data_IF_719456198413
#
_entry.id   IF_719456198413
#
_cell.length_a   1.000
_cell.length_b   1.000
_cell.length_c   1.000
_cell.angle_alpha   90.00
_cell.angle_beta   90.00
_cell.angle_gamma   90.00
#
_symmetry.space_group_name_H-M   'P 1'
#
loop_
_entity.id
_entity.type
_entity.pdbx_description
1 polymer ?
2 non-polymer ?
3 non-polymer ?
4 non-polymer ?
5 water ?
#
# COMPACT_ATOMS: atom_id res chain seq x y z
N UNK A 1 9.14 14.05 17.54
CA UNK A 1 9.34 14.96 16.35
C UNK A 1 9.14 14.13 15.07
N UNK A 2 8.27 14.55 14.19
CA UNK A 2 8.08 13.84 12.93
C UNK A 2 9.11 14.26 11.93
N UNK A 3 9.68 13.33 11.18
CA UNK A 3 10.52 13.72 10.03
C UNK A 3 10.18 12.80 8.85
N UNK A 4 10.09 13.40 7.66
CA UNK A 4 9.92 12.56 6.45
C UNK A 4 11.16 11.74 6.07
N UNK A 5 12.33 12.14 6.55
CA UNK A 5 13.57 11.42 6.29
C UNK A 5 14.01 10.46 7.38
N UNK A 6 13.11 10.13 8.32
CA UNK A 6 13.37 9.08 9.32
C UNK A 6 12.19 8.18 9.39
N UNK A 7 12.36 7.01 10.02
CA UNK A 7 11.20 6.16 10.34
C UNK A 7 10.53 6.69 11.64
N UNK A 8 9.20 6.84 11.63
CA UNK A 8 8.49 7.45 12.70
C UNK A 8 7.66 6.42 13.39
N UNK A 9 7.57 6.48 14.73
CA UNK A 9 6.79 5.46 15.42
C UNK A 9 5.29 5.74 15.25
N UNK A 10 4.46 4.83 15.67
CA UNK A 10 3.02 5.00 15.41
C UNK A 10 2.49 6.26 16.05
N UNK A 11 2.88 6.56 17.28
CA UNK A 11 2.34 7.77 17.96
C UNK A 11 2.64 9.04 17.14
N UNK A 12 3.85 9.08 16.60
CA UNK A 12 4.30 10.18 15.70
C UNK A 12 3.56 10.19 14.37
N UNK A 13 3.36 9.03 13.72
CA UNK A 13 2.57 8.99 12.49
C UNK A 13 1.13 9.39 12.72
N UNK A 14 0.55 8.92 13.82
CA UNK A 14 -0.86 9.28 14.12
C UNK A 14 -1.01 10.81 14.33
N UNK A 15 -0.06 11.40 15.05
CA UNK A 15 -0.07 12.82 15.31
C UNK A 15 0.12 13.56 13.98
N UNK A 16 1.01 13.05 13.12
CA UNK A 16 1.26 13.63 11.80
C UNK A 16 0.01 13.59 10.93
N UNK A 17 -0.79 12.50 10.98
CA UNK A 17 -1.99 12.43 10.17
C UNK A 17 -2.97 13.57 10.58
N UNK A 18 -3.00 13.87 11.88
CA UNK A 18 -3.90 14.97 12.39
C UNK A 18 -3.40 16.35 11.95
N UNK A 19 -2.12 16.56 12.17
CA UNK A 19 -1.44 17.82 11.89
C UNK A 19 -1.35 18.18 10.39
N UNK A 20 -1.05 17.18 9.56
CA UNK A 20 -1.00 17.41 8.10
C UNK A 20 -2.38 17.70 7.55
N UNK A 21 -3.38 17.08 8.11
CA UNK A 21 -4.74 17.35 7.78
C UNK A 21 -5.11 18.79 8.22
N UNK A 22 -4.78 19.09 9.46
CA UNK A 22 -5.11 20.34 10.10
C UNK A 22 -4.49 21.48 9.32
N UNK A 23 -3.22 21.29 8.91
CA UNK A 23 -2.45 22.30 8.18
C UNK A 23 -2.80 22.44 6.68
N UNK A 24 -3.62 21.54 6.12
CA UNK A 24 -3.88 21.48 4.64
C UNK A 24 -5.31 21.13 4.38
N UNK A 25 -6.21 21.90 4.99
CA UNK A 25 -7.61 21.56 4.95
C UNK A 25 -8.21 21.63 3.56
N UNK A 26 -7.62 22.40 2.67
CA UNK A 26 -8.12 22.47 1.31
C UNK A 26 -7.70 21.28 0.46
N UNK A 27 -6.73 20.48 0.94
CA UNK A 27 -6.26 19.34 0.18
C UNK A 27 -6.41 17.97 0.88
N UNK A 28 -6.60 17.98 2.17
CA UNK A 28 -6.54 16.74 2.96
C UNK A 28 -7.70 16.70 3.95
N UNK A 29 -8.40 15.57 3.97
CA UNK A 29 -9.28 15.25 5.09
C UNK A 29 -8.90 13.89 5.62
N UNK A 30 -9.27 13.64 6.87
CA UNK A 30 -8.87 12.42 7.56
C UNK A 30 -10.10 11.73 8.14
N UNK A 31 -10.22 10.45 7.88
CA UNK A 31 -11.23 9.60 8.52
C UNK A 31 -10.53 8.37 9.17
N UNK A 32 -11.29 7.64 9.98
CA UNK A 32 -10.88 6.32 10.50
C UNK A 32 -11.78 5.32 9.84
N UNK A 33 -11.17 4.32 9.22
CA UNK A 33 -11.95 3.33 8.52
C UNK A 33 -12.32 2.12 9.38
N UNK A 34 -11.82 2.09 10.61
CA UNK A 34 -12.18 1.01 11.52
C UNK A 34 -11.09 1.02 12.52
N UNK A 35 -11.03 -0.06 13.29
CA UNK A 35 -10.04 -0.17 14.33
C UNK A 35 -9.35 -1.51 14.20
N UNK A 36 -8.15 -1.50 14.70
CA UNK A 36 -7.32 -2.67 14.67
C UNK A 36 -7.75 -3.70 15.77
N UNK A 37 -7.21 -4.92 15.68
CA UNK A 37 -7.33 -5.89 16.79
C UNK A 37 -7.20 -5.25 18.18
N UNK A 38 -6.15 -4.45 18.37
CA UNK A 38 -5.92 -3.80 19.66
C UNK A 38 -6.69 -2.52 19.92
N UNK A 39 -7.52 -2.12 18.96
CA UNK A 39 -8.42 -0.96 19.06
C UNK A 39 -7.82 0.36 18.56
N UNK A 40 -6.73 0.33 17.79
CA UNK A 40 -6.15 1.57 17.24
C UNK A 40 -6.96 2.00 16.00
N UNK A 41 -7.19 3.30 15.87
CA UNK A 41 -7.84 3.84 14.71
C UNK A 41 -6.97 3.68 13.49
N UNK A 42 -7.58 3.15 12.45
CA UNK A 42 -6.90 2.99 11.19
C UNK A 42 -7.22 4.24 10.38
N UNK A 43 -6.29 5.18 10.34
CA UNK A 43 -6.51 6.44 9.66
C UNK A 43 -6.35 6.37 8.14
N UNK A 44 -7.13 7.18 7.45
CA UNK A 44 -7.13 7.25 6.03
C UNK A 44 -7.14 8.70 5.66
N UNK A 45 -6.23 9.08 4.75
CA UNK A 45 -6.12 10.49 4.33
C UNK A 45 -6.70 10.58 2.95
N UNK A 46 -7.58 11.52 2.72
CA UNK A 46 -8.11 11.72 1.36
C UNK A 46 -7.44 12.97 0.86
N UNK A 47 -6.58 12.83 -0.14
CA UNK A 47 -5.70 13.89 -0.61
C UNK A 47 -6.22 14.31 -1.99
N UNK A 48 -6.49 15.58 -2.14
CA UNK A 48 -7.06 16.13 -3.37
C UNK A 48 -7.86 17.39 -3.08
N UNK A 49 -7.95 18.28 -4.07
CA UNK A 49 -8.85 19.44 -3.94
C UNK A 49 -10.30 18.99 -4.24
N UNK A 50 -11.26 19.36 -3.37
CA UNK A 50 -12.71 19.09 -3.69
C UNK A 50 -13.18 19.42 -5.07
N UNK A 51 -13.99 18.52 -5.60
CA UNK A 51 -14.62 18.74 -6.87
C UNK A 51 -15.63 17.64 -7.11
N UNK A 52 -16.44 17.75 -8.18
CA UNK A 52 -17.55 16.87 -8.39
C UNK A 52 -17.13 15.59 -9.05
N UNK A 53 -17.70 14.48 -8.60
CA UNK A 53 -17.59 13.22 -9.33
C UNK A 53 -16.14 12.86 -9.62
N UNK A 54 -15.28 13.11 -8.65
CA UNK A 54 -13.84 12.86 -8.89
C UNK A 54 -13.50 11.37 -8.82
N UNK A 55 -12.78 10.81 -9.81
CA UNK A 55 -12.27 9.44 -9.67
C UNK A 55 -11.22 9.42 -8.61
N UNK A 56 -10.85 8.24 -8.17
CA UNK A 56 -9.88 8.12 -7.07
C UNK A 56 -8.89 6.97 -7.29
N UNK A 57 -7.73 7.17 -6.68
CA UNK A 57 -6.67 6.21 -6.59
C UNK A 57 -6.55 5.88 -5.09
N UNK A 58 -6.54 4.58 -4.78
CA UNK A 58 -6.34 4.14 -3.44
C UNK A 58 -4.95 3.60 -3.24
N UNK A 59 -4.20 4.09 -2.26
CA UNK A 59 -2.89 3.60 -1.92
C UNK A 59 -2.78 3.31 -0.42
N UNK A 60 -2.30 2.12 -0.10
CA UNK A 60 -1.99 1.77 1.30
C UNK A 60 -0.53 1.39 1.43
N UNK A 61 -0.08 1.54 2.65
CA UNK A 61 1.26 1.19 3.08
C UNK A 61 1.15 0.46 4.38
N UNK A 62 2.24 -0.19 4.75
CA UNK A 62 2.26 -0.79 6.07
C UNK A 62 1.40 -2.01 6.30
N UNK A 63 1.07 -2.77 5.24
CA UNK A 63 0.49 -4.08 5.47
C UNK A 63 1.36 -4.89 6.44
N UNK A 64 2.66 -4.89 6.14
CA UNK A 64 3.61 -5.77 6.79
C UNK A 64 4.44 -4.95 7.69
N UNK A 65 4.42 -5.33 8.97
CA UNK A 65 4.92 -4.49 10.02
C UNK A 65 6.34 -4.04 9.85
N UNK A 66 7.22 -4.98 9.52
CA UNK A 66 8.61 -4.75 9.34
C UNK A 66 9.05 -3.98 8.12
N UNK A 67 8.16 -3.68 7.20
CA UNK A 67 8.53 -3.08 5.91
C UNK A 67 8.39 -1.58 6.03
N UNK A 68 9.29 -1.05 6.88
CA UNK A 68 9.24 0.35 7.35
C UNK A 68 9.33 1.40 6.24
N UNK A 69 10.00 1.03 5.14
CA UNK A 69 10.12 1.91 3.99
C UNK A 69 8.74 2.13 3.36
N UNK A 70 7.83 1.17 3.46
CA UNK A 70 6.46 1.31 2.95
C UNK A 70 5.77 2.49 3.69
N UNK A 71 5.82 2.47 5.01
CA UNK A 71 5.04 3.44 5.83
C UNK A 71 5.64 4.81 5.51
N UNK A 72 6.97 4.89 5.42
CA UNK A 72 7.68 6.14 5.09
C UNK A 72 7.23 6.66 3.73
N UNK A 73 7.03 5.75 2.78
CA UNK A 73 6.62 6.18 1.44
C UNK A 73 5.29 6.87 1.41
N UNK A 74 4.29 6.28 2.09
CA UNK A 74 2.96 6.94 2.09
C UNK A 74 3.08 8.29 2.67
N UNK A 75 3.86 8.40 3.71
CA UNK A 75 4.08 9.72 4.26
C UNK A 75 4.73 10.66 3.24
N UNK A 76 5.75 10.19 2.57
CA UNK A 76 6.45 10.96 1.51
C UNK A 76 5.48 11.41 0.40
N UNK A 77 4.54 10.53 0.02
CA UNK A 77 3.60 10.87 -1.02
C UNK A 77 2.77 12.11 -0.61
N UNK A 78 2.34 12.09 0.66
CA UNK A 78 1.55 13.20 1.16
C UNK A 78 2.41 14.49 1.26
N UNK A 79 3.65 14.35 1.69
CA UNK A 79 4.61 15.41 1.70
C UNK A 79 4.69 16.09 0.33
N UNK A 80 4.82 15.26 -0.70
CA UNK A 80 4.92 15.78 -2.07
C UNK A 80 3.70 16.49 -2.51
N UNK A 81 2.53 15.87 -2.21
CA UNK A 81 1.27 16.47 -2.58
C UNK A 81 1.21 17.87 -1.97
N UNK A 82 1.45 18.01 -0.69
CA UNK A 82 1.24 19.29 -0.07
C UNK A 82 2.36 20.30 -0.46
N UNK A 83 3.58 19.84 -0.62
CA UNK A 83 4.66 20.74 -0.99
C UNK A 83 4.60 21.26 -2.40
N UNK A 84 4.24 20.41 -3.36
CA UNK A 84 4.35 20.77 -4.75
C UNK A 84 3.02 21.11 -5.41
N UNK A 85 1.91 20.95 -4.69
CA UNK A 85 0.64 21.43 -5.24
C UNK A 85 0.73 22.94 -5.58
N UNK A 86 0.41 23.30 -6.83
CA UNK A 86 0.45 24.71 -7.30
C UNK A 86 1.70 25.02 -8.13
N UNK A 87 2.79 24.33 -7.83
CA UNK A 87 4.08 24.56 -8.49
C UNK A 87 4.41 23.58 -9.60
N UNK A 88 4.03 22.34 -9.40
CA UNK A 88 4.41 21.31 -10.34
C UNK A 88 3.10 20.95 -11.02
N UNK A 89 3.06 21.17 -12.34
CA UNK A 89 1.86 20.97 -13.14
C UNK A 89 1.17 19.62 -13.03
N UNK A 90 1.91 18.52 -12.97
CA UNK A 90 1.34 17.20 -12.93
C UNK A 90 0.60 16.89 -11.63
N UNK A 91 1.32 16.96 -10.52
CA UNK A 91 0.75 16.75 -9.20
C UNK A 91 -0.45 17.71 -8.97
N UNK A 92 -0.36 18.95 -9.46
CA UNK A 92 -1.48 19.90 -9.35
C UNK A 92 -2.68 19.36 -10.13
N UNK A 93 -2.43 18.94 -11.38
CA UNK A 93 -3.51 18.40 -12.20
C UNK A 93 -4.10 17.15 -11.52
N UNK A 94 -3.24 16.26 -11.05
CA UNK A 94 -3.72 15.03 -10.35
C UNK A 94 -4.62 15.34 -9.17
N UNK A 95 -4.18 16.22 -8.30
CA UNK A 95 -4.97 16.56 -7.11
C UNK A 95 -6.21 17.32 -7.42
N UNK A 96 -6.19 18.09 -8.53
CA UNK A 96 -7.40 18.80 -8.93
C UNK A 96 -8.41 17.89 -9.54
N UNK A 97 -7.99 16.85 -10.25
CA UNK A 97 -8.89 15.98 -10.97
C UNK A 97 -9.23 14.63 -10.33
N UNK A 98 -8.35 14.16 -9.48
CA UNK A 98 -8.50 12.89 -8.76
C UNK A 98 -8.38 13.10 -7.28
N UNK A 99 -8.91 12.18 -6.49
CA UNK A 99 -8.62 12.13 -5.09
C UNK A 99 -7.69 10.95 -4.86
N UNK A 100 -6.74 11.11 -3.96
CA UNK A 100 -5.93 9.98 -3.49
C UNK A 100 -6.29 9.63 -2.12
N UNK A 101 -6.75 8.42 -1.91
CA UNK A 101 -6.86 7.88 -0.54
C UNK A 101 -5.54 7.28 -0.15
N UNK A 102 -4.92 7.79 0.88
CA UNK A 102 -3.66 7.27 1.35
C UNK A 102 -3.90 6.70 2.74
N UNK A 103 -3.65 5.42 2.87
CA UNK A 103 -3.75 4.72 4.14
C UNK A 103 -2.31 4.45 4.62
N UNK A 104 -1.78 5.34 5.49
CA UNK A 104 -0.34 5.30 5.78
C UNK A 104 0.12 4.06 6.48
N UNK A 105 -0.72 3.46 7.34
CA UNK A 105 -0.32 2.22 8.03
C UNK A 105 -1.57 1.37 8.22
N UNK A 106 -1.63 0.25 7.53
CA UNK A 106 -2.74 -0.65 7.73
C UNK A 106 -2.58 -1.45 9.03
N UNK A 107 -1.41 -2.08 9.21
CA UNK A 107 -1.20 -3.02 10.31
C UNK A 107 -0.46 -2.27 11.42
N UNK A 108 -1.24 -1.43 12.09
CA UNK A 108 -0.72 -0.59 13.12
C UNK A 108 -0.22 -1.39 14.30
N UNK A 109 -0.97 -2.41 14.67
CA UNK A 109 -0.61 -3.18 15.90
C UNK A 109 0.73 -3.81 15.68
N UNK A 110 0.92 -4.40 14.50
CA UNK A 110 2.21 -5.00 14.15
C UNK A 110 3.31 -4.00 14.11
N UNK A 111 3.03 -2.83 13.50
CA UNK A 111 4.01 -1.79 13.41
C UNK A 111 4.50 -1.34 14.79
N UNK A 112 3.55 -1.08 15.72
CA UNK A 112 3.93 -0.77 17.12
C UNK A 112 4.87 -1.85 17.72
N UNK A 113 4.51 -3.09 17.48
CA UNK A 113 5.28 -4.24 17.94
C UNK A 113 6.73 -4.25 17.37
N UNK A 114 6.90 -3.84 16.10
CA UNK A 114 8.24 -3.74 15.54
C UNK A 114 9.06 -2.68 16.20
N UNK A 115 8.40 -1.69 16.74
CA UNK A 115 9.10 -0.67 17.51
C UNK A 115 9.38 -1.05 18.99
N UNK A 116 8.50 -1.84 19.60
CA UNK A 116 8.61 -2.05 21.04
C UNK A 116 9.29 -3.36 21.35
N UNK A 117 9.09 -4.38 20.51
CA UNK A 117 9.49 -5.72 20.80
C UNK A 117 10.29 -6.48 19.78
N UNK A 118 9.91 -6.47 18.49
CA UNK A 118 10.50 -7.37 17.53
C UNK A 118 10.43 -6.69 16.18
N UNK A 119 11.58 -6.18 15.79
CA UNK A 119 11.76 -5.41 14.57
C UNK A 119 11.38 -6.19 13.32
N UNK A 120 11.41 -7.50 13.41
CA UNK A 120 11.15 -8.32 12.25
C UNK A 120 9.75 -8.96 12.22
N UNK A 121 8.79 -8.41 12.99
CA UNK A 121 7.46 -8.88 12.96
C UNK A 121 6.86 -8.50 11.62
N UNK A 122 6.00 -9.34 11.10
CA UNK A 122 5.34 -9.14 9.80
C UNK A 122 3.84 -9.02 9.93
N UNK A 123 3.27 -9.93 10.71
CA UNK A 123 1.85 -10.18 10.70
C UNK A 123 1.04 -9.19 11.54
N UNK A 124 -0.28 -9.41 11.63
CA UNK A 124 -1.10 -8.67 12.64
C UNK A 124 -0.66 -9.13 14.06
N UNK A 125 -1.35 -8.63 15.08
CA UNK A 125 -1.12 -9.08 16.46
C UNK A 125 -2.37 -9.69 17.10
N UNK A 126 -3.24 -10.20 16.27
CA UNK A 126 -4.42 -10.89 16.73
C UNK A 126 -4.09 -12.35 17.21
N UNK A 127 -5.00 -12.91 17.98
CA UNK A 127 -4.87 -14.23 18.60
C UNK A 127 -5.42 -15.24 17.68
N UNK A 128 -4.95 -16.47 17.87
CA UNK A 128 -5.37 -17.60 17.08
C UNK A 128 -5.84 -18.71 18.03
N UNK A 129 -6.96 -19.32 17.72
CA UNK A 129 -7.55 -20.43 18.55
C UNK A 129 -6.53 -21.55 18.66
N UNK A 130 -6.30 -22.08 19.84
CA UNK A 130 -5.63 -23.37 19.95
C UNK A 130 -4.14 -23.32 19.91
N UNK A 131 -3.56 -22.11 20.06
CA UNK A 131 -2.15 -21.92 20.05
C UNK A 131 -1.84 -20.58 20.74
N UNK A 132 -0.62 -20.36 21.21
CA UNK A 132 -0.24 -19.04 21.63
C UNK A 132 0.38 -18.19 20.50
N UNK A 133 0.61 -18.77 19.33
CA UNK A 133 1.21 -18.02 18.23
C UNK A 133 0.23 -16.90 17.79
N UNK A 134 0.81 -15.76 17.50
CA UNK A 134 0.09 -14.56 17.21
C UNK A 134 0.12 -14.18 15.74
N UNK A 135 -1.03 -13.76 15.24
CA UNK A 135 -1.12 -12.97 14.05
C UNK A 135 -1.39 -13.69 12.78
N UNK A 136 -1.93 -12.94 11.83
CA UNK A 136 -2.27 -13.35 10.51
C UNK A 136 -1.53 -12.48 9.52
N UNK A 137 -1.16 -13.05 8.38
CA UNK A 137 -0.56 -12.27 7.28
C UNK A 137 -1.70 -11.51 6.63
N UNK A 138 -1.73 -10.17 6.75
CA UNK A 138 -2.87 -9.47 6.14
C UNK A 138 -2.93 -9.62 4.65
N UNK A 139 -1.77 -9.84 4.01
CA UNK A 139 -1.77 -10.03 2.57
C UNK A 139 -1.96 -11.44 2.10
N UNK A 140 -2.38 -12.30 3.02
CA UNK A 140 -2.93 -13.59 2.71
C UNK A 140 -4.36 -13.69 3.24
N UNK A 141 -4.91 -12.58 3.70
CA UNK A 141 -6.26 -12.59 4.36
C UNK A 141 -7.45 -12.13 3.51
N UNK A 142 -7.22 -11.82 2.25
CA UNK A 142 -8.27 -11.34 1.37
C UNK A 142 -8.89 -12.46 0.61
N UNK A 143 -10.11 -12.21 0.20
CA UNK A 143 -10.87 -13.21 -0.50
C UNK A 143 -10.48 -13.33 -1.99
N UNK A 144 -9.32 -13.92 -2.21
CA UNK A 144 -8.69 -14.03 -3.52
C UNK A 144 -7.88 -15.34 -3.58
N UNK A 145 -8.54 -16.40 -4.09
CA UNK A 145 -8.06 -17.77 -3.93
C UNK A 145 -7.64 -18.04 -2.52
N UNK A 146 -8.44 -17.54 -1.57
CA UNK A 146 -8.04 -17.54 -0.20
C UNK A 146 -7.50 -18.87 0.30
N UNK A 147 -6.29 -18.78 0.80
CA UNK A 147 -5.58 -19.83 1.48
C UNK A 147 -5.16 -20.97 0.63
N UNK A 148 -4.98 -20.74 -0.68
CA UNK A 148 -4.66 -21.87 -1.55
C UNK A 148 -3.27 -22.13 -2.05
N UNK A 149 -2.39 -21.18 -1.99
CA UNK A 149 -1.03 -21.40 -2.50
C UNK A 149 -0.23 -20.23 -2.01
N UNK A 150 1.01 -20.49 -1.58
CA UNK A 150 1.86 -19.41 -1.09
C UNK A 150 1.30 -18.79 0.15
N UNK A 151 0.44 -19.53 0.85
CA UNK A 151 -0.09 -19.13 2.15
C UNK A 151 -0.17 -20.34 3.00
N UNK A 152 -0.05 -20.20 4.32
CA UNK A 152 0.04 -21.33 5.23
C UNK A 152 -1.24 -21.43 6.04
N UNK A 153 -1.61 -22.64 6.41
CA UNK A 153 -2.71 -22.89 7.32
C UNK A 153 -2.25 -22.88 8.76
N UNK A 154 -0.94 -22.75 8.97
CA UNK A 154 -0.41 -22.82 10.31
C UNK A 154 -0.38 -21.41 10.88
N UNK A 155 -1.08 -21.16 12.02
CA UNK A 155 -1.09 -19.85 12.72
C UNK A 155 0.28 -19.41 13.19
N UNK A 156 1.22 -20.35 13.34
CA UNK A 156 2.55 -19.96 13.75
C UNK A 156 3.45 -19.57 12.55
N UNK A 157 2.94 -19.62 11.33
CA UNK A 157 3.78 -19.35 10.11
C UNK A 157 3.61 -17.87 9.72
N UNK A 158 4.59 -17.35 9.03
CA UNK A 158 4.61 -15.97 8.63
C UNK A 158 3.58 -15.59 7.56
N UNK A 159 3.11 -16.56 6.77
CA UNK A 159 2.12 -16.32 5.71
C UNK A 159 0.74 -16.90 6.08
N UNK A 160 0.52 -17.05 7.38
CA UNK A 160 -0.73 -17.57 7.87
C UNK A 160 -1.89 -16.81 7.25
N UNK A 161 -2.81 -17.52 6.60
CA UNK A 161 -3.96 -16.91 5.89
C UNK A 161 -5.10 -16.44 6.81
N UNK A 162 -5.03 -16.81 8.09
CA UNK A 162 -6.01 -16.48 9.12
C UNK A 162 -7.09 -17.51 9.19
N UNK A 163 -8.06 -17.29 10.07
CA UNK A 163 -9.17 -18.23 10.25
C UNK A 163 -10.18 -18.26 9.09
N UNK A 164 -10.36 -17.16 8.35
CA UNK A 164 -11.25 -17.08 7.20
C UNK A 164 -10.80 -15.78 6.48
N UNK A 165 -11.12 -15.63 5.20
CA UNK A 165 -10.88 -14.37 4.52
C UNK A 165 -11.58 -13.27 5.29
N UNK A 166 -10.87 -12.17 5.43
CA UNK A 166 -11.30 -10.95 6.17
C UNK A 166 -11.53 -11.18 7.64
N UNK A 167 -10.87 -12.20 8.22
CA UNK A 167 -10.96 -12.45 9.66
C UNK A 167 -10.34 -11.34 10.42
N UNK A 168 -9.38 -10.64 9.82
CA UNK A 168 -8.74 -9.57 10.56
C UNK A 168 -9.55 -8.33 10.48
N UNK A 169 -9.59 -7.62 11.60
CA UNK A 169 -10.21 -6.33 11.63
C UNK A 169 -9.68 -5.33 10.59
N UNK A 170 -8.38 -5.38 10.35
CA UNK A 170 -7.72 -4.38 9.51
C UNK A 170 -8.08 -4.67 8.06
N UNK A 171 -8.06 -5.96 7.68
CA UNK A 171 -8.35 -6.37 6.32
C UNK A 171 -9.85 -6.21 6.05
N UNK A 172 -10.72 -6.53 7.01
CA UNK A 172 -12.15 -6.27 6.87
C UNK A 172 -12.38 -4.76 6.65
N UNK A 173 -11.68 -3.93 7.39
CA UNK A 173 -11.94 -2.51 7.31
C UNK A 173 -11.54 -1.97 5.93
N UNK A 174 -10.41 -2.49 5.41
CA UNK A 174 -9.90 -2.07 4.13
C UNK A 174 -10.82 -2.51 3.02
N UNK A 175 -11.23 -3.79 3.04
CA UNK A 175 -12.12 -4.31 2.03
C UNK A 175 -13.47 -3.62 2.04
N UNK A 176 -13.98 -3.39 3.24
CA UNK A 176 -15.27 -2.64 3.39
C UNK A 176 -15.13 -1.23 2.78
N UNK A 177 -14.07 -0.53 3.09
CA UNK A 177 -13.87 0.76 2.48
C UNK A 177 -13.86 0.71 0.97
N UNK A 178 -13.09 -0.22 0.39
CA UNK A 178 -12.98 -0.31 -1.07
C UNK A 178 -14.34 -0.67 -1.67
N UNK A 179 -14.99 -1.67 -1.09
CA UNK A 179 -16.33 -2.10 -1.57
C UNK A 179 -17.33 -0.91 -1.55
N UNK A 180 -17.25 -0.11 -0.53
CA UNK A 180 -18.11 1.07 -0.38
C UNK A 180 -17.79 2.24 -1.34
N UNK A 181 -16.63 2.21 -1.99
CA UNK A 181 -16.14 3.29 -2.83
C UNK A 181 -15.75 2.77 -4.18
N UNK A 182 -16.29 1.62 -4.55
CA UNK A 182 -15.82 0.94 -5.72
C UNK A 182 -16.07 1.72 -6.99
N UNK A 183 -17.36 2.62 -6.95
CA UNK A 183 -17.66 3.19 -8.25
C UNK A 183 -16.69 4.41 -8.51
N UNK A 184 -15.98 4.88 -7.48
CA UNK A 184 -15.00 5.99 -7.67
C UNK A 184 -13.50 5.57 -7.77
N UNK A 185 -13.16 4.44 -7.14
CA UNK A 185 -11.75 4.01 -7.05
C UNK A 185 -11.37 3.35 -8.36
N UNK A 186 -10.48 4.00 -9.12
CA UNK A 186 -10.07 3.47 -10.41
C UNK A 186 -8.75 2.67 -10.39
N UNK A 187 -7.98 2.85 -9.33
CA UNK A 187 -6.69 2.17 -9.15
C UNK A 187 -6.40 1.91 -7.72
N UNK A 188 -5.75 0.79 -7.46
CA UNK A 188 -5.38 0.34 -6.15
C UNK A 188 -3.86 0.13 -6.16
N UNK A 189 -3.14 0.75 -5.25
CA UNK A 189 -1.66 0.65 -5.15
C UNK A 189 -1.32 0.20 -3.74
N UNK A 190 -0.53 -0.85 -3.57
CA UNK A 190 -0.23 -1.29 -2.25
C UNK A 190 1.27 -1.44 -2.11
N UNK A 191 1.82 -0.75 -1.13
CA UNK A 191 3.26 -0.54 -1.02
C UNK A 191 3.84 -1.48 0.02
N UNK A 192 4.85 -2.23 -0.42
CA UNK A 192 5.62 -3.17 0.33
C UNK A 192 7.09 -2.97 0.15
N UNK A 193 7.83 -3.77 0.90
CA UNK A 193 9.23 -4.01 0.62
C UNK A 193 9.51 -5.44 0.95
N UNK A 194 10.63 -6.01 0.48
CA UNK A 194 11.60 -5.39 -0.42
C UNK A 194 11.74 -6.32 -1.62
N UNK A 195 12.47 -5.88 -2.67
CA UNK A 195 13.01 -6.66 -3.83
C UNK A 195 12.87 -5.90 -5.15
N UNK A 196 12.34 -4.64 -5.13
CA UNK A 196 12.33 -3.75 -6.29
C UNK A 196 11.51 -4.30 -7.45
N UNK A 197 10.21 -4.34 -7.24
CA UNK A 197 9.32 -4.89 -8.23
C UNK A 197 8.02 -4.11 -8.31
N UNK A 198 7.43 -4.09 -9.50
CA UNK A 198 6.06 -3.57 -9.72
C UNK A 198 5.30 -4.79 -10.18
N UNK A 199 4.39 -5.27 -9.36
CA UNK A 199 3.66 -6.53 -9.58
C UNK A 199 2.18 -6.17 -9.84
N UNK A 200 1.52 -6.97 -10.68
CA UNK A 200 0.09 -6.84 -10.92
C UNK A 200 -0.53 -8.29 -10.89
N UNK A 201 -1.86 -8.37 -10.91
CA UNK A 201 -2.53 -9.70 -10.80
C UNK A 201 -2.13 -10.62 -11.97
N UNK A 202 -2.17 -11.93 -11.78
CA UNK A 202 -2.54 -12.56 -10.51
C UNK A 202 -1.39 -13.21 -9.79
N UNK A 203 -1.49 -13.21 -8.49
CA UNK A 203 -0.60 -14.03 -7.65
C UNK A 203 -1.29 -15.31 -7.14
N UNK A 204 -2.62 -15.33 -7.00
CA UNK A 204 -3.26 -16.48 -6.39
C UNK A 204 -3.44 -17.70 -7.26
N UNK A 205 -3.30 -17.53 -8.58
CA UNK A 205 -3.19 -18.64 -9.58
C UNK A 205 -2.35 -18.13 -10.71
N UNK A 206 -1.75 -19.07 -11.45
CA UNK A 206 -1.10 -18.77 -12.73
C UNK A 206 -2.19 -18.55 -13.77
N UNK A 207 -2.75 -17.33 -13.74
CA UNK A 207 -3.73 -16.87 -14.74
C UNK A 207 -3.45 -15.37 -14.87
N UNK A 208 -3.97 -14.78 -15.93
CA UNK A 208 -3.64 -13.41 -16.30
C UNK A 208 -4.91 -12.65 -16.37
N UNK A 209 -4.85 -11.37 -15.95
CA UNK A 209 -5.91 -10.44 -16.06
C UNK A 209 -6.25 -10.16 -17.50
N UNK A 210 -7.51 -9.85 -17.72
CA UNK A 210 -8.03 -9.54 -19.08
C UNK A 210 -7.23 -8.40 -19.79
N UNK A 211 -6.87 -7.40 -19.03
CA UNK A 211 -6.00 -6.30 -19.51
C UNK A 211 -4.52 -6.50 -19.26
N UNK A 212 -4.07 -7.74 -19.32
CA UNK A 212 -2.70 -8.04 -19.10
C UNK A 212 -1.76 -7.18 -19.92
N UNK A 213 -2.08 -6.99 -21.21
CA UNK A 213 -1.13 -6.30 -22.08
C UNK A 213 -0.97 -4.87 -21.58
N UNK A 214 -2.08 -4.24 -21.25
CA UNK A 214 -2.07 -2.87 -20.74
C UNK A 214 -1.31 -2.74 -19.41
N UNK A 215 -1.54 -3.67 -18.51
CA UNK A 215 -0.81 -3.64 -17.24
C UNK A 215 0.66 -3.88 -17.40
N UNK A 216 1.00 -4.83 -18.25
CA UNK A 216 2.38 -5.10 -18.55
C UNK A 216 3.14 -3.87 -19.08
N UNK A 217 2.53 -3.18 -20.03
CA UNK A 217 3.12 -2.01 -20.60
C UNK A 217 3.23 -0.85 -19.65
N UNK A 218 2.23 -0.70 -18.80
CA UNK A 218 2.24 0.33 -17.83
C UNK A 218 3.32 0.08 -16.79
N UNK A 219 3.39 -1.15 -16.29
CA UNK A 219 4.39 -1.56 -15.30
C UNK A 219 5.79 -1.35 -15.87
N UNK A 220 6.01 -1.76 -17.12
CA UNK A 220 7.28 -1.55 -17.82
C UNK A 220 7.67 -0.09 -17.93
N UNK A 221 6.74 0.75 -18.32
CA UNK A 221 7.02 2.19 -18.41
C UNK A 221 7.25 2.83 -17.03
N UNK A 222 6.49 2.37 -16.01
CA UNK A 222 6.67 2.85 -14.63
C UNK A 222 8.06 2.47 -14.11
N UNK A 223 8.49 1.26 -14.40
CA UNK A 223 9.82 0.86 -14.00
C UNK A 223 10.90 1.65 -14.68
N UNK A 224 10.68 1.96 -15.96
CA UNK A 224 11.60 2.78 -16.74
C UNK A 224 11.67 4.17 -16.20
N UNK A 225 10.52 4.70 -15.82
CA UNK A 225 10.49 6.06 -15.22
C UNK A 225 11.22 6.15 -13.85
N UNK A 226 11.02 5.13 -13.05
CA UNK A 226 11.64 5.02 -11.75
C UNK A 226 13.19 5.03 -11.90
N UNK A 227 13.66 4.29 -12.87
CA UNK A 227 15.10 4.16 -13.08
C UNK A 227 15.76 5.43 -13.55
N UNK A 228 15.01 6.35 -14.09
CA UNK A 228 15.59 7.55 -14.63
C UNK A 228 16.30 8.37 -13.54
N UNK A 229 15.85 8.27 -12.30
CA UNK A 229 16.42 9.13 -11.27
C UNK A 229 17.81 8.65 -10.79
N UNK A 230 17.89 7.44 -10.29
CA UNK A 230 19.11 6.93 -9.70
C UNK A 230 19.59 5.62 -10.33
N UNK A 231 18.94 5.19 -11.37
CA UNK A 231 19.33 3.97 -12.05
C UNK A 231 18.82 2.74 -11.35
N UNK A 232 17.91 2.90 -10.39
CA UNK A 232 17.47 1.71 -9.62
C UNK A 232 16.66 0.78 -10.54
N UNK A 233 17.02 -0.47 -10.46
CA UNK A 233 16.48 -1.51 -11.34
C UNK A 233 15.34 -2.28 -10.67
N UNK A 234 14.16 -2.11 -11.24
CA UNK A 234 13.01 -2.92 -10.84
C UNK A 234 12.70 -4.01 -11.89
N UNK A 235 12.09 -5.08 -11.47
CA UNK A 235 11.43 -6.01 -12.37
C UNK A 235 9.93 -5.79 -12.24
N UNK A 236 9.16 -6.44 -13.10
CA UNK A 236 7.73 -6.25 -13.14
C UNK A 236 7.07 -7.45 -13.77
N UNK A 237 5.81 -7.58 -13.47
CA UNK A 237 4.90 -8.53 -14.13
C UNK A 237 3.86 -9.07 -13.16
N UNK A 238 3.18 -10.14 -13.59
CA UNK A 238 2.15 -10.75 -12.80
C UNK A 238 2.78 -11.39 -11.65
N UNK A 239 2.16 -11.23 -10.50
CA UNK A 239 2.76 -11.64 -9.28
C UNK A 239 3.24 -13.06 -9.22
N UNK A 240 2.41 -13.98 -9.69
CA UNK A 240 2.74 -15.40 -9.51
C UNK A 240 4.10 -15.78 -10.19
N UNK A 241 4.38 -15.17 -11.34
CA UNK A 241 5.58 -15.49 -12.10
C UNK A 241 6.66 -14.50 -11.89
N UNK A 242 6.37 -13.35 -11.27
CA UNK A 242 7.41 -12.33 -11.05
C UNK A 242 8.04 -12.39 -9.67
N UNK A 243 7.24 -12.71 -8.66
CA UNK A 243 7.78 -12.84 -7.29
C UNK A 243 7.52 -14.27 -6.82
N UNK A 244 6.27 -14.73 -6.69
CA UNK A 244 5.96 -16.13 -6.26
C UNK A 244 4.39 -16.22 -6.28
N UNK A 245 3.80 -17.41 -6.43
CA UNK A 245 2.32 -17.53 -6.26
C UNK A 245 2.00 -17.35 -4.82
N UNK A 246 0.97 -16.59 -4.54
CA UNK A 246 0.58 -16.34 -3.16
C UNK A 246 -0.86 -15.94 -3.23
N UNK A 247 -1.65 -16.56 -2.39
CA UNK A 247 -3.10 -16.33 -2.42
C UNK A 247 -3.48 -15.37 -1.32
N UNK A 248 -4.61 -14.71 -1.52
CA UNK A 248 -5.26 -13.90 -0.53
C UNK A 248 -4.69 -12.47 -0.46
N UNK A 249 -4.03 -12.05 -1.54
CA UNK A 249 -3.51 -10.70 -1.59
C UNK A 249 -4.54 -9.65 -1.90
N UNK A 250 -4.33 -8.45 -1.36
CA UNK A 250 -5.29 -7.36 -1.58
C UNK A 250 -5.30 -6.88 -3.03
N UNK A 251 -4.17 -6.88 -3.72
CA UNK A 251 -4.19 -6.40 -5.11
C UNK A 251 -5.04 -7.30 -6.03
N UNK A 252 -4.94 -8.61 -5.84
CA UNK A 252 -5.74 -9.56 -6.63
C UNK A 252 -7.22 -9.39 -6.32
N UNK A 253 -7.48 -9.23 -5.04
CA UNK A 253 -8.85 -9.04 -4.56
C UNK A 253 -9.46 -7.76 -5.16
N UNK A 254 -8.72 -6.65 -5.07
CA UNK A 254 -9.11 -5.37 -5.61
C UNK A 254 -9.39 -5.46 -7.10
N UNK A 255 -8.50 -6.15 -7.85
CA UNK A 255 -8.68 -6.40 -9.26
C UNK A 255 -9.93 -7.20 -9.54
N UNK A 256 -10.20 -8.23 -8.76
CA UNK A 256 -11.42 -9.01 -8.91
C UNK A 256 -12.70 -8.24 -8.55
N UNK A 257 -12.60 -7.15 -7.81
CA UNK A 257 -13.74 -6.23 -7.64
C UNK A 257 -14.00 -5.34 -8.88
N UNK A 258 -13.12 -5.30 -9.86
CA UNK A 258 -13.26 -4.49 -11.03
C UNK A 258 -12.28 -3.34 -11.06
N UNK A 259 -11.35 -3.22 -10.09
CA UNK A 259 -10.33 -2.10 -10.15
C UNK A 259 -9.24 -2.56 -11.09
N UNK A 260 -9.28 -2.00 -12.31
CA UNK A 260 -8.50 -2.46 -13.43
C UNK A 260 -7.02 -2.18 -13.29
N UNK A 261 -6.64 -1.16 -12.51
CA UNK A 261 -5.20 -0.85 -12.29
C UNK A 261 -4.88 -1.16 -10.83
N UNK A 262 -4.22 -2.28 -10.60
CA UNK A 262 -4.00 -2.80 -9.28
C UNK A 262 -2.58 -3.25 -9.25
N UNK A 263 -1.76 -2.60 -8.42
CA UNK A 263 -0.32 -2.89 -8.38
C UNK A 263 0.15 -3.02 -6.96
N UNK A 264 1.10 -3.92 -6.75
CA UNK A 264 1.94 -4.01 -5.56
C UNK A 264 3.29 -3.49 -5.91
N UNK A 265 3.79 -2.55 -5.13
CA UNK A 265 5.13 -2.04 -5.24
C UNK A 265 5.93 -2.67 -4.12
N UNK A 266 7.06 -3.26 -4.49
CA UNK A 266 8.03 -3.78 -3.57
C UNK A 266 9.23 -2.89 -3.68
N UNK A 267 9.49 -2.09 -2.64
CA UNK A 267 10.48 -1.02 -2.73
C UNK A 267 11.88 -1.60 -2.51
N UNK A 268 12.84 -0.72 -2.35
CA UNK A 268 14.25 -1.09 -2.06
C UNK A 268 14.38 -1.89 -0.79
N UNK A 269 15.43 -2.71 -0.65
CA UNK A 269 16.47 -2.90 -1.65
C UNK A 269 16.28 -4.33 -2.26
N UNK A 270 17.36 -4.98 -2.67
CA UNK A 270 17.30 -6.33 -3.16
C UNK A 270 17.91 -7.30 -2.17
N UNK A 271 18.08 -6.92 -0.92
CA UNK A 271 18.51 -7.85 0.09
C UNK A 271 19.71 -7.45 0.89
N UNK A 272 20.41 -6.41 0.51
CA UNK A 272 21.63 -6.06 1.25
C UNK A 272 21.24 -5.70 2.70
N UNK A 273 20.28 -4.79 2.84
CA UNK A 273 19.64 -4.42 4.12
C UNK A 273 18.23 -5.03 4.34
N UNK A 274 17.54 -5.40 3.25
CA UNK A 274 16.28 -6.01 3.30
C UNK A 274 15.27 -5.05 3.93
N UNK A 275 14.57 -5.56 4.93
CA UNK A 275 13.61 -4.77 5.69
C UNK A 275 14.21 -3.68 6.54
N UNK A 276 15.47 -3.87 6.97
CA UNK A 276 16.19 -2.88 7.77
C UNK A 276 16.90 -1.84 6.87
N UNK A 277 16.22 -1.30 5.87
CA UNK A 277 16.77 -0.31 4.97
C UNK A 277 17.09 0.93 5.77
N UNK A 278 18.32 1.44 5.61
CA UNK A 278 18.68 2.50 6.51
C UNK A 278 17.94 3.78 6.15
N UNK A 279 17.78 4.62 7.18
CA UNK A 279 17.14 5.88 7.06
C UNK A 279 17.76 6.73 6.00
N UNK A 280 19.08 6.59 5.79
CA UNK A 280 19.82 7.39 4.78
C UNK A 280 19.29 7.12 3.37
N UNK A 281 18.53 6.06 3.20
CA UNK A 281 18.00 5.70 1.87
C UNK A 281 16.56 6.09 1.71
N UNK A 282 15.93 6.71 2.74
CA UNK A 282 14.50 7.05 2.69
C UNK A 282 14.18 8.03 1.55
N UNK A 283 14.95 9.10 1.49
CA UNK A 283 14.71 10.13 0.50
C UNK A 283 14.84 9.56 -0.94
N UNK A 284 15.98 8.96 -1.26
CA UNK A 284 16.19 8.46 -2.63
C UNK A 284 15.15 7.41 -3.03
N UNK A 285 14.83 6.54 -2.10
CA UNK A 285 13.85 5.49 -2.37
C UNK A 285 12.49 6.16 -2.63
N UNK A 286 12.06 7.06 -1.75
CA UNK A 286 10.75 7.72 -1.96
C UNK A 286 10.71 8.55 -3.21
N UNK A 287 11.77 9.33 -3.45
CA UNK A 287 11.80 10.13 -4.63
C UNK A 287 11.66 9.31 -5.91
N UNK A 288 12.41 8.23 -6.03
CA UNK A 288 12.37 7.48 -7.31
C UNK A 288 10.99 6.81 -7.40
N UNK A 289 10.46 6.40 -6.25
CA UNK A 289 9.19 5.69 -6.23
C UNK A 289 8.08 6.68 -6.62
N UNK A 290 8.20 7.95 -6.20
CA UNK A 290 7.25 8.99 -6.64
C UNK A 290 7.12 9.02 -8.15
N UNK A 291 8.22 8.82 -8.86
CA UNK A 291 8.19 8.87 -10.31
C UNK A 291 7.29 7.78 -10.90
N UNK A 292 7.40 6.58 -10.37
CA UNK A 292 6.54 5.47 -10.78
C UNK A 292 5.09 5.67 -10.43
N UNK A 293 4.82 6.22 -9.24
CA UNK A 293 3.46 6.39 -8.77
C UNK A 293 2.80 7.48 -9.59
N UNK A 294 3.54 8.54 -9.84
CA UNK A 294 3.05 9.65 -10.66
C UNK A 294 2.86 9.19 -12.10
N UNK A 295 3.68 8.29 -12.55
CA UNK A 295 3.48 7.76 -13.90
C UNK A 295 2.15 6.97 -14.04
N UNK A 296 1.99 6.05 -13.13
CA UNK A 296 0.72 5.28 -13.04
C UNK A 296 -0.47 6.21 -12.92
N UNK A 297 -0.37 7.18 -12.03
CA UNK A 297 -1.44 8.16 -11.80
C UNK A 297 -1.80 8.92 -13.08
N UNK A 298 -0.79 9.40 -13.78
CA UNK A 298 -0.97 10.09 -15.03
C UNK A 298 -1.63 9.20 -16.08
N UNK A 299 -1.22 7.94 -16.13
CA UNK A 299 -1.81 6.97 -17.07
C UNK A 299 -3.32 6.82 -16.74
N UNK A 300 -3.61 6.54 -15.48
CA UNK A 300 -5.00 6.37 -15.03
C UNK A 300 -5.79 7.62 -15.41
N UNK A 301 -5.23 8.78 -15.15
CA UNK A 301 -5.92 9.98 -15.44
C UNK A 301 -6.24 10.12 -16.91
N UNK A 302 -5.31 9.71 -17.77
CA UNK A 302 -5.40 9.88 -19.23
C UNK A 302 -6.20 8.78 -19.90
N UNK A 303 -6.67 7.78 -19.15
CA UNK A 303 -7.36 6.69 -19.75
C UNK A 303 -8.62 6.38 -19.02
N UNK A 304 -9.31 7.37 -18.52
CA UNK A 304 -10.59 7.16 -17.81
C UNK A 304 -11.74 6.72 -18.76
X LIG B 1 10.54 15.36 -4.24
X LIG C 1 -2.65 5.81 -24.10
X LIG D 1 5.81 17.76 -17.76
X LIG E 1 4.97 -6.89 2.35
X LIG F 1 8.15 -7.76 0.43
X LIG G 1 1.64 -11.09 -2.39
X LIG G 1 0.35 -11.32 -2.83
X LIG G 1 -0.48 -12.54 -1.99
X LIG G 1 -0.26 -10.58 -3.84
X LIG G 1 -1.50 -10.93 -4.15
X LIG G 1 0.40 -9.57 -4.48
X LIG G 1 1.74 -9.33 -4.00
X LIG G 1 2.40 -10.07 -2.94
X LIG G 1 3.82 -9.84 -2.46
X LIG G 1 4.06 -9.33 -0.96
X LIG G 1 3.64 -10.41 0.00
X LIG G 1 2.51 -10.15 0.50
X LIG G 1 4.29 -11.53 0.14
X LIG G 1 5.54 -8.82 -0.71
X LIG G 1 5.97 -8.59 1.04
X LIG H 1 10.21 -10.22 0.47
X LIG H 1 9.96 -8.69 1.15
X LIG H 1 9.02 -10.57 -0.76
X LIG H 1 11.99 -10.31 -0.33
X LIG H 1 10.15 -11.52 1.90
X LIG I 1 -0.91 -10.06 -7.09
X LIG J 1 -0.46 -9.15 -6.27
#
# INVERSE_FOLDING_TARGET
GHSYEKYNNWETIEAWTKQVTSENPDLISRTAIGTTFLGNNIYLLKVGKPGPNKPAIFMDCGFHAREWISHAFCQWFVREAVLTYGYESHMTEFLNKLDFYVLPVLNIDGYIYTWTKNRMWRKTRSTNAGTTCIGTDPNRNFDAGWCTTGASTDPCDETYCGSAAESEKETKALADFIRNNLSSIKAYLTIHSYSQMILYPYSYDYKLPENNAELNNLAKAAVKELATLYGTKYTYGPGATTIYPAAGGSDDWAYDQGIKYSFTFELRDKGRYGFILPESQIQATCEETMLAIKYVTNYVLGHL
ZN ZN
ZN ZN
ZN ZN
ZN ZN
ZN ZN
9B3 C1 C2 CL1 C3 N1 N2 C4 C5 C6 C7 C8 O1 O2 C9 SE1
CAC AS O1 O2 C1 C2
ZN ZN
ZN ZN
#
